data_IF_574657629243
#
_entry.id   IF_574657629243
#
_cell.length_a   1.000
_cell.length_b   1.000
_cell.length_c   1.000
_cell.angle_alpha   90.00
_cell.angle_beta   90.00
_cell.angle_gamma   90.00
#
_symmetry.space_group_name_H-M   'P 1'
#
loop_
_entity.id
_entity.type
_entity.pdbx_description
1 polymer ?
#
# COMPACT_ATOMS: atom_id res chain seq x y z
N UNK A 1 21.82 27.31 -33.82
CA UNK A 1 21.29 27.06 -32.37
C UNK A 1 20.17 27.98 -31.79
N UNK A 2 18.84 27.51 -31.78
CA UNK A 2 18.27 28.87 -31.08
C UNK A 2 17.44 28.26 -30.30
N UNK A 3 17.33 29.59 -28.97
CA UNK A 3 17.02 29.57 -28.01
C UNK A 3 15.57 29.91 -27.81
N UNK A 4 14.66 28.83 -27.07
CA UNK A 4 13.26 29.29 -27.08
C UNK A 4 12.88 28.93 -25.69
N UNK A 5 11.86 29.79 -25.32
CA UNK A 5 11.24 29.25 -24.21
C UNK A 5 10.16 28.23 -25.02
N UNK A 6 9.42 27.41 -24.25
CA UNK A 6 8.27 26.96 -24.44
C UNK A 6 7.84 25.53 -23.67
N UNK A 7 6.76 24.81 -23.53
CA UNK A 7 6.41 24.00 -23.02
C UNK A 7 6.70 22.32 -23.52
N UNK A 8 7.59 21.69 -22.71
CA UNK A 8 7.82 20.86 -23.07
C UNK A 8 6.76 19.81 -22.24
N UNK A 9 6.32 18.48 -23.12
CA UNK A 9 5.58 17.34 -22.51
C UNK A 9 6.20 16.16 -23.04
N UNK A 10 7.12 15.22 -21.58
CA UNK A 10 7.49 13.87 -22.27
C UNK A 10 6.28 12.94 -21.79
N UNK A 11 6.12 12.22 -22.50
CA UNK A 11 4.98 10.85 -21.86
C UNK A 11 6.14 9.67 -22.30
N UNK A 12 5.40 8.34 -21.23
CA UNK A 12 6.22 6.85 -21.79
C UNK A 12 5.17 6.20 -21.21
N UNK A 13 5.04 5.04 -21.74
CA UNK A 13 4.50 3.76 -21.12
C UNK A 13 5.04 3.50 -20.22
N UNK A 14 3.75 3.03 -19.26
CA UNK A 14 3.97 2.41 -17.82
C UNK A 14 3.92 1.04 -18.12
N UNK A 15 5.34 0.12 -17.57
CA UNK A 15 5.18 -1.01 -17.20
C UNK A 15 5.59 -1.88 -18.85
N UNK A 16 6.41 -1.54 -19.77
CA UNK A 16 6.50 -1.69 -21.26
C UNK A 16 7.06 -3.05 -21.02
N UNK A 17 7.92 -3.30 -20.18
CA UNK A 17 8.77 -4.78 -19.96
C UNK A 17 8.27 -5.73 -19.88
N UNK A 18 7.25 -5.23 -19.02
CA UNK A 18 6.39 -6.62 -18.39
C UNK A 18 4.83 -6.87 -19.42
N UNK A 19 4.66 -5.96 -20.40
CA UNK A 19 3.60 -5.90 -21.01
C UNK A 19 4.23 -6.94 -22.37
N UNK A 20 5.67 -6.38 -22.85
CA UNK A 20 5.63 -7.30 -24.43
C UNK A 20 6.20 -8.57 -23.46
N UNK A 21 6.90 -8.95 -22.69
CA UNK A 21 7.09 -9.98 -21.61
C UNK A 21 5.54 -11.52 -22.06
N UNK A 22 4.59 -10.64 -21.53
CA UNK A 22 3.43 -11.24 -21.98
C UNK A 22 2.59 -11.55 -23.35
N UNK A 23 2.85 -10.47 -24.02
CA UNK A 23 2.33 -10.63 -25.56
C UNK A 23 2.14 -9.19 -26.42
N UNK A 24 3.62 -9.52 -26.78
CA UNK A 24 4.70 -8.83 -28.07
C UNK A 24 3.81 -7.88 -28.82
N UNK A 25 3.22 -8.94 -29.27
CA UNK A 25 2.23 -8.66 -30.63
C UNK A 25 1.29 -7.47 -30.57
N UNK A 26 0.53 -7.84 -29.63
CA UNK A 26 -0.78 -7.52 -28.85
C UNK A 26 -0.40 -6.08 -28.55
N UNK A 27 0.68 -5.71 -27.66
CA UNK A 27 1.03 -4.49 -27.07
C UNK A 27 1.26 -4.03 -28.00
N UNK A 28 2.06 -4.32 -29.26
CA UNK A 28 2.68 -3.60 -30.30
C UNK A 28 1.63 -2.92 -31.39
N UNK A 29 0.70 -3.83 -32.28
CA UNK A 29 -0.34 -3.50 -32.33
C UNK A 29 -1.05 -2.12 -31.89
N UNK A 30 -1.58 -2.51 -30.26
CA UNK A 30 -2.41 -1.29 -29.87
C UNK A 30 -1.96 -0.15 -30.19
N UNK A 31 -0.49 -0.21 -29.51
CA UNK A 31 0.53 1.05 -29.08
C UNK A 31 0.58 1.83 -30.36
N UNK A 32 1.02 0.83 -31.95
CA UNK A 32 0.79 1.59 -33.16
C UNK A 32 -0.95 2.39 -33.23
N UNK A 33 -1.70 1.48 -32.74
CA UNK A 33 -3.01 2.30 -33.01
C UNK A 33 -2.94 3.69 -32.19
N UNK A 34 -3.18 3.45 -31.02
CA UNK A 34 -3.56 4.76 -30.10
C UNK A 34 -2.42 5.35 -30.58
N UNK A 35 -1.19 5.44 -31.05
CA UNK A 35 -0.46 6.54 -31.80
C UNK A 35 -0.84 7.11 -32.91
N UNK A 36 -1.48 6.71 -34.23
CA UNK A 36 -2.15 6.68 -34.83
C UNK A 36 -3.33 7.64 -35.25
N UNK A 37 -3.98 7.57 -34.03
CA UNK A 37 -5.59 7.49 -34.60
C UNK A 37 -5.61 8.45 -33.17
N UNK A 38 -5.40 8.87 -31.88
CA UNK A 38 -4.98 9.31 -30.85
C UNK A 38 -4.22 10.72 -30.64
N UNK A 39 -3.22 9.66 -30.28
CA UNK A 39 -2.26 10.26 -29.33
C UNK A 39 -1.25 11.62 -30.79
N UNK A 40 -0.74 11.48 -31.81
CA UNK A 40 -0.26 12.02 -32.92
C UNK A 40 -1.39 12.87 -33.10
N UNK A 41 -2.46 13.14 -33.46
CA UNK A 41 -3.54 13.40 -33.76
C UNK A 41 -4.26 15.08 -32.66
N UNK A 42 -3.89 14.16 -31.32
CA UNK A 42 -3.64 15.23 -30.55
C UNK A 42 -2.70 16.23 -30.16
N UNK A 43 -2.13 15.84 -30.50
CA UNK A 43 -0.52 16.85 -30.40
C UNK A 43 -0.68 17.76 -31.33
N UNK A 44 -0.89 16.95 -32.73
CA UNK A 44 -0.75 18.32 -33.71
C UNK A 44 -1.86 19.01 -33.80
N UNK A 45 -3.35 18.60 -33.37
CA UNK A 45 -4.51 19.81 -33.40
C UNK A 45 -4.24 21.21 -32.20
N UNK A 46 -3.43 20.25 -30.91
CA UNK A 46 -3.08 21.35 -29.79
C UNK A 46 -1.78 22.17 -30.51
N UNK A 47 -1.79 22.35 -31.35
CA UNK A 47 -0.77 22.94 -32.34
C UNK A 47 0.76 22.06 -32.03
N UNK A 48 0.91 21.33 -31.17
CA UNK A 48 2.17 20.42 -30.54
C UNK A 48 2.98 20.04 -31.57
N UNK A 49 4.58 19.95 -31.40
CA UNK A 49 5.21 19.23 -32.45
C UNK A 49 5.79 17.68 -31.46
N UNK A 50 5.87 16.90 -32.15
CA UNK A 50 6.76 16.03 -31.95
C UNK A 50 8.26 16.07 -32.27
N UNK A 51 8.99 16.02 -30.95
CA UNK A 51 10.43 16.27 -31.06
C UNK A 51 11.33 15.06 -31.77
N UNK A 52 10.96 13.83 -30.78
CA UNK A 52 11.61 12.60 -30.76
C UNK A 52 10.60 11.33 -30.01
N UNK A 53 10.58 10.56 -30.97
CA UNK A 53 10.04 9.00 -29.93
C UNK A 53 11.38 8.25 -29.69
N UNK A 54 11.02 8.09 -28.33
CA UNK A 54 12.09 6.84 -27.48
C UNK A 54 11.32 5.34 -27.35
N UNK A 55 11.07 4.57 -28.63
CA UNK A 55 10.36 3.19 -28.80
C UNK A 55 9.07 3.75 -28.08
N UNK A 56 8.82 3.09 -26.85
CA UNK A 56 7.00 3.21 -26.03
C UNK A 56 7.28 5.23 -25.46
N UNK A 57 7.96 6.04 -25.25
CA UNK A 57 7.86 7.45 -25.38
C UNK A 57 8.12 8.49 -26.44
N UNK A 58 7.78 9.44 -26.10
CA UNK A 58 8.08 10.95 -27.03
C UNK A 58 7.97 11.67 -25.69
N UNK A 59 8.91 12.47 -27.03
CA UNK A 59 9.09 14.38 -26.01
C UNK A 59 8.43 14.89 -27.14
N UNK A 60 7.71 15.98 -26.72
CA UNK A 60 6.81 17.12 -27.40
C UNK A 60 6.96 18.29 -27.32
N UNK A 61 7.04 19.16 -27.65
CA UNK A 61 7.02 20.79 -27.46
C UNK A 61 5.87 21.31 -28.30
N UNK A 62 5.11 22.26 -26.93
CA UNK A 62 4.43 23.44 -27.60
C UNK A 62 4.23 24.81 -27.45
N UNK A 63 3.93 25.76 -27.87
CA UNK A 63 4.07 26.97 -27.73
C UNK A 63 3.84 27.80 -26.32
N UNK A 64 2.52 27.01 -25.76
CA UNK A 64 2.05 27.09 -24.83
C UNK A 64 2.10 26.47 -23.56
N UNK A 65 1.48 26.40 -22.31
CA UNK A 65 2.06 25.22 -21.14
C UNK A 65 0.44 24.92 -20.97
N UNK A 66 -0.64 25.84 -21.49
CA UNK A 66 -2.34 25.49 -21.69
C UNK A 66 -2.48 24.40 -22.76
N UNK A 67 -2.31 24.34 -24.02
CA UNK A 67 -1.80 23.67 -24.63
C UNK A 67 -1.39 22.47 -24.75
N UNK A 68 -0.30 22.18 -24.20
CA UNK A 68 0.33 20.78 -23.68
C UNK A 68 -0.47 20.61 -22.15
N UNK A 69 -1.27 21.03 -21.50
CA UNK A 69 -2.33 20.45 -20.52
C UNK A 69 -3.26 19.81 -20.84
N UNK A 70 -3.58 20.70 -21.88
CA UNK A 70 -5.33 20.33 -22.12
C UNK A 70 -4.93 19.07 -23.49
N UNK A 71 -3.71 19.16 -24.57
CA UNK A 71 -3.63 18.31 -25.06
C UNK A 71 -3.67 16.49 -24.22
N UNK A 72 -2.52 16.31 -23.43
CA UNK A 72 -2.76 15.38 -22.40
C UNK A 72 -3.67 15.29 -21.44
N UNK A 73 -4.53 15.54 -20.98
CA UNK A 73 -5.89 15.72 -20.43
C UNK A 73 -6.40 14.87 -21.42
N UNK A 74 -6.20 15.44 -22.56
CA UNK A 74 -7.87 14.62 -23.83
C UNK A 74 -6.57 13.32 -24.11
N UNK A 75 -5.52 13.55 -24.22
CA UNK A 75 -4.79 11.80 -24.37
C UNK A 75 -4.99 10.95 -22.99
N UNK A 76 -5.23 11.50 -21.94
CA UNK A 76 -5.24 10.18 -20.84
C UNK A 76 -6.84 9.97 -20.81
N UNK A 77 -7.42 11.06 -20.99
CA UNK A 77 -8.84 10.74 -20.87
C UNK A 77 -9.58 9.61 -22.05
N UNK A 78 -8.88 9.95 -23.62
CA UNK A 78 -9.26 9.07 -24.44
C UNK A 78 -8.51 7.62 -24.40
N UNK A 79 -7.48 7.68 -23.85
CA UNK A 79 -6.36 6.21 -23.75
C UNK A 79 -7.24 5.52 -22.22
N UNK A 80 -8.23 6.13 -21.07
CA UNK A 80 -8.72 5.53 -20.19
C UNK A 80 -9.96 4.91 -20.75
N UNK A 81 -10.36 5.17 -21.90
CA UNK A 81 -11.67 4.64 -22.68
C UNK A 81 -11.36 3.51 -23.34
N UNK A 82 -10.57 3.77 -24.33
CA UNK A 82 -10.32 2.82 -25.50
C UNK A 82 -9.57 1.59 -24.22
N UNK A 83 -9.17 1.85 -23.42
CA UNK A 83 -8.51 0.63 -22.77
C UNK A 83 -9.20 0.00 -21.28
N UNK A 84 -10.73 0.93 -21.37
CA UNK A 84 -11.89 0.16 -20.51
C UNK A 84 -12.02 -1.22 -20.69
N UNK A 85 -12.53 -2.12 -21.46
CA UNK A 85 -12.46 -3.58 -21.69
C UNK A 85 -11.44 -4.56 -21.68
N UNK A 86 -10.60 -3.78 -21.09
CA UNK A 86 -8.60 -4.59 -21.41
C UNK A 86 -8.90 -4.70 -19.78
N UNK A 87 -8.19 -5.88 -19.57
CA UNK A 87 -8.12 -6.55 -18.14
C UNK A 87 -6.91 -5.23 -17.64
N UNK A 88 -6.97 -5.05 -16.15
CA UNK A 88 -6.60 -3.84 -15.55
C UNK A 88 -4.82 -4.32 -15.80
N UNK A 89 -4.46 -5.63 -15.79
CA UNK A 89 -3.20 -6.11 -16.03
C UNK A 89 -2.62 -5.99 -17.20
N UNK A 90 -3.06 -5.61 -18.14
CA UNK A 90 -2.85 -5.41 -20.02
C UNK A 90 -2.79 -4.73 -20.10
N UNK A 91 -3.77 -3.22 -19.50
CA UNK A 91 -4.02 -2.39 -20.17
C UNK A 91 -2.24 -1.15 -20.13
N UNK A 92 -2.77 -0.29 -21.64
CA UNK A 92 -1.75 0.39 -22.02
C UNK A 92 -1.95 1.83 -20.99
N UNK A 93 -0.57 2.12 -20.17
CA UNK A 93 -1.47 3.46 -19.77
C UNK A 93 -0.13 4.38 -20.06
N UNK A 94 -0.15 5.65 -20.54
CA UNK A 94 0.85 6.55 -20.21
C UNK A 94 1.44 7.44 -19.30
N UNK A 95 1.99 7.51 -18.79
CA UNK A 95 3.21 8.32 -17.57
C UNK A 95 3.01 9.73 -18.64
N UNK A 96 2.57 11.28 -18.12
CA UNK A 96 3.36 12.16 -18.72
C UNK A 96 3.31 13.63 -17.73
N UNK A 97 4.46 14.02 -18.23
CA UNK A 97 5.32 15.24 -17.33
C UNK A 97 5.26 16.44 -18.60
N UNK A 98 5.28 17.64 -17.70
CA UNK A 98 4.93 18.67 -18.45
C UNK A 98 5.28 19.98 -17.91
N UNK A 99 6.72 20.60 -18.11
CA UNK A 99 7.30 21.87 -17.85
C UNK A 99 7.59 22.37 -18.84
N UNK A 100 7.44 23.97 -18.36
CA UNK A 100 8.31 25.05 -19.20
C UNK A 100 9.71 25.53 -18.92
N UNK A 101 10.59 25.63 -19.62
CA UNK A 101 11.66 25.89 -19.64
C UNK A 101 12.22 26.56 -21.21
N UNK A 102 13.56 26.92 -21.25
CA UNK A 102 14.23 27.74 -22.13
C UNK A 102 14.87 26.11 -23.11
N UNK A 103 14.75 25.53 -24.21
CA UNK A 103 15.32 24.44 -24.73
C UNK A 103 16.11 25.47 -25.71
N UNK A 104 17.20 24.58 -26.14
CA UNK A 104 18.49 25.10 -27.57
C UNK A 104 17.67 23.89 -28.17
N UNK A 105 17.24 24.65 -30.01
CA UNK A 105 16.48 23.72 -30.68
C UNK A 105 17.71 23.19 -31.75
N UNK A 106 18.16 22.41 -32.51
CA UNK A 106 19.72 21.61 -33.16
C UNK A 106 19.12 20.66 -33.85
N UNK A 107 18.65 20.88 -35.14
CA UNK A 107 18.98 19.58 -35.95
C UNK A 107 17.36 18.86 -35.68
N UNK A 108 16.17 19.77 -35.46
CA UNK A 108 14.62 19.00 -35.25
C UNK A 108 15.24 18.47 -33.80
N UNK A 109 15.98 18.17 -32.91
CA UNK A 109 15.98 17.88 -31.77
C UNK A 109 16.11 19.24 -30.48
N UNK A 110 15.74 18.94 -29.15
CA UNK A 110 15.79 19.96 -28.20
C UNK A 110 16.44 19.16 -26.76
N UNK A 111 16.96 20.45 -26.33
CA UNK A 111 18.40 20.15 -25.56
C UNK A 111 17.89 21.17 -24.29
N UNK A 112 18.05 21.07 -23.03
CA UNK A 112 18.38 21.91 -22.00
C UNK A 112 17.62 21.41 -21.06
N UNK A 113 17.69 21.90 -19.53
CA UNK A 113 17.36 21.49 -18.37
C UNK A 113 15.62 21.63 -18.10
N UNK A 114 15.27 22.21 -18.73
CA UNK A 114 13.43 22.40 -18.93
C UNK A 114 13.23 20.71 -19.97
N UNK A 115 13.61 20.42 -20.53
CA UNK A 115 13.94 18.52 -21.23
C UNK A 115 14.03 18.08 -19.80
N UNK A 116 15.01 17.61 -19.18
CA UNK A 116 15.40 16.81 -18.01
C UNK A 116 14.35 17.23 -17.27
N UNK A 117 13.75 18.32 -16.43
CA UNK A 117 12.80 18.61 -15.96
C UNK A 117 11.30 17.69 -16.04
N UNK A 118 11.09 17.59 -17.99
CA UNK A 118 9.63 17.80 -17.61
C UNK A 118 9.86 15.51 -18.20
N UNK A 119 10.82 15.27 -18.52
CA UNK A 119 10.94 13.61 -18.59
C UNK A 119 11.04 12.77 -16.83
N UNK A 120 11.46 14.02 -15.87
CA UNK A 120 11.26 13.27 -14.62
C UNK A 120 9.96 13.77 -13.97
N UNK A 121 9.00 14.71 -14.27
CA UNK A 121 7.99 14.48 -14.01
C UNK A 121 7.32 13.51 -14.50
N UNK A 122 7.32 13.14 -15.50
CA UNK A 122 6.81 12.00 -16.31
C UNK A 122 7.38 10.74 -15.59
N UNK A 123 8.33 9.94 -15.28
CA UNK A 123 8.63 9.33 -14.10
C UNK A 123 8.51 9.29 -13.02
N UNK A 124 7.87 10.41 -12.20
CA UNK A 124 7.03 10.12 -10.91
C UNK A 124 5.24 10.17 -11.39
N UNK A 125 4.94 10.06 -12.40
CA UNK A 125 3.78 10.47 -12.20
C UNK A 125 3.08 8.76 -12.42
N UNK A 126 2.19 9.63 -12.05
CA UNK A 126 1.04 7.56 -11.52
C UNK A 126 0.76 7.37 -13.37
N UNK A 127 0.97 5.93 -13.20
CA UNK A 127 0.31 5.21 -14.60
C UNK A 127 -1.20 6.10 -15.13
N UNK A 128 -1.36 6.18 -16.22
CA UNK A 128 -2.36 7.29 -16.65
C UNK A 128 -2.50 8.54 -16.28
N UNK A 129 -1.25 9.54 -15.45
CA UNK A 129 -1.43 10.53 -14.59
C UNK A 129 -0.46 11.51 -15.47
N UNK A 130 -0.80 12.73 -15.07
CA UNK A 130 -0.32 13.84 -15.48
C UNK A 130 0.64 14.20 -14.71
N UNK A 131 2.02 14.46 -14.74
CA UNK A 131 2.36 15.68 -13.40
C UNK A 131 3.25 16.78 -14.19
N UNK A 132 2.56 17.93 -13.36
CA UNK A 132 3.06 19.27 -14.06
C UNK A 132 3.75 20.09 -13.02
N UNK A 133 5.04 20.74 -13.41
CA UNK A 133 5.95 21.79 -12.57
C UNK A 133 5.02 23.14 -12.26
N UNK A 134 5.59 23.92 -10.89
CA UNK A 134 4.88 24.91 -10.15
C UNK A 134 4.51 25.66 -11.28
N UNK A 135 5.39 26.12 -12.43
CA UNK A 135 5.29 27.07 -13.10
C UNK A 135 4.26 26.50 -14.06
N UNK A 136 4.09 25.77 -14.48
CA UNK A 136 2.81 24.91 -15.50
C UNK A 136 1.37 25.09 -14.69
N UNK A 137 1.59 25.13 -13.35
CA UNK A 137 0.37 24.79 -12.53
C UNK A 137 -0.56 26.24 -12.59
N UNK A 138 0.30 27.40 -11.87
CA UNK A 138 0.23 28.76 -11.70
C UNK A 138 -0.26 29.72 -13.17
N UNK A 139 0.81 28.97 -14.21
CA UNK A 139 0.09 29.83 -15.67
C UNK A 139 -1.66 29.18 -16.05
N UNK A 140 -1.65 27.60 -15.78
CA UNK A 140 -2.92 27.23 -16.32
C UNK A 140 -4.13 26.74 -14.98
N UNK A 141 -4.11 27.47 -13.76
CA UNK A 141 -5.00 27.13 -12.72
C UNK A 141 -6.25 27.98 -12.83
N UNK A 142 -6.04 29.19 -13.69
CA UNK A 142 -7.70 29.77 -14.33
C UNK A 142 -8.22 29.13 -15.43
N UNK A 143 -7.53 28.54 -16.35
CA UNK A 143 -8.01 28.21 -17.43
C UNK A 143 -8.15 26.41 -17.63
N UNK A 144 -7.88 25.47 -16.74
CA UNK A 144 -8.21 23.98 -16.57
C UNK A 144 -8.74 23.83 -15.64
N UNK A 145 -10.04 23.46 -15.66
CA UNK A 145 -11.26 22.69 -14.17
C UNK A 145 -10.65 22.01 -13.77
N UNK A 146 -9.93 20.95 -14.26
CA UNK A 146 -9.48 19.91 -13.88
C UNK A 146 -8.63 20.00 -12.25
N UNK A 147 -8.74 19.24 -11.41
CA UNK A 147 -8.29 19.31 -9.82
C UNK A 147 -6.77 18.69 -10.04
N UNK A 148 -5.81 19.32 -9.44
CA UNK A 148 -4.54 18.58 -9.28
C UNK A 148 -3.89 18.88 -8.04
N UNK A 149 -3.56 18.22 -7.80
CA UNK A 149 -3.10 17.87 -5.96
C UNK A 149 -1.75 18.03 -6.43
N UNK A 150 -1.53 19.01 -5.16
CA UNK A 150 0.27 19.06 -4.68
C UNK A 150 0.88 17.77 -3.93
N UNK A 151 2.14 17.94 -4.82
CA UNK A 151 2.69 16.61 -4.19
C UNK A 151 3.78 17.47 -3.47
N UNK A 152 4.26 19.12 -3.04
CA UNK A 152 4.99 19.26 -2.66
C UNK A 152 6.58 18.89 -3.42
N UNK A 153 7.34 19.25 -3.17
CA UNK A 153 8.98 19.44 -3.36
C UNK A 153 9.73 17.88 -3.74
N UNK A 154 9.95 17.72 -5.10
CA UNK A 154 10.08 16.77 -5.42
C UNK A 154 11.69 17.14 -5.62
N UNK A 155 12.75 16.38 -5.18
CA UNK A 155 13.71 15.86 -5.44
C UNK A 155 14.32 15.14 -6.43
N UNK A 156 14.42 15.68 -7.78
CA UNK A 156 15.26 14.67 -9.22
C UNK A 156 16.11 14.92 -8.91
N UNK A 157 16.99 13.40 -9.58
CA UNK A 157 18.46 13.17 -9.76
C UNK A 157 18.94 13.98 -10.94
N UNK A 158 20.11 14.62 -10.42
CA UNK A 158 20.69 16.05 -11.28
C UNK A 158 20.29 17.19 -11.24
N UNK A 159 19.48 17.28 -10.57
CA UNK A 159 18.73 18.69 -10.30
C UNK A 159 19.08 19.47 -8.92
N UNK A 160 19.73 20.54 -8.90
CA UNK A 160 19.99 21.36 -7.56
C UNK A 160 19.08 21.51 -7.02
N UNK A 161 18.25 22.03 -7.10
CA UNK A 161 17.05 22.70 -6.59
C UNK A 161 15.67 21.58 -6.58
N UNK A 162 14.94 21.15 -5.44
CA UNK A 162 13.94 20.35 -5.64
C UNK A 162 12.65 21.18 -5.98
N UNK A 163 11.79 21.05 -7.20
CA UNK A 163 10.14 20.93 -7.58
C UNK A 163 9.16 20.97 -7.23
N UNK A 164 8.84 21.89 -7.07
CA UNK A 164 7.35 21.23 -6.71
C UNK A 164 6.25 21.44 -7.38
N UNK A 165 5.52 19.93 -7.77
CA UNK A 165 5.01 18.76 -8.21
C UNK A 165 3.76 18.97 -7.99
N UNK A 166 2.79 18.96 -9.29
CA UNK A 166 1.43 19.01 -8.92
C UNK A 166 0.68 17.99 -10.05
N UNK A 167 -0.32 17.23 -9.34
CA UNK A 167 -0.33 15.63 -9.79
C UNK A 167 -1.99 15.83 -10.27
N UNK A 168 -2.21 15.51 -11.77
CA UNK A 168 -3.58 14.96 -11.93
C UNK A 168 -3.95 13.78 -12.25
N UNK A 169 -4.69 13.08 -11.73
CA UNK A 169 -5.28 11.42 -11.66
C UNK A 169 -6.69 11.39 -12.39
N UNK A 170 -6.51 10.79 -13.55
CA UNK A 170 -7.94 10.04 -14.12
C UNK A 170 -8.94 9.97 -13.02
N UNK A 171 -10.60 10.79 -12.70
CA UNK A 171 -11.90 10.94 -11.97
C UNK A 171 -11.37 9.03 -12.44
N UNK A 172 -11.69 8.33 -10.79
CA UNK A 172 -11.66 6.75 -10.68
C UNK A 172 -13.32 7.05 -10.59
N UNK A 173 -14.37 7.76 -10.80
CA UNK A 173 -15.93 7.67 -10.91
C UNK A 173 -16.55 6.94 -11.67
N UNK A 174 -15.70 7.10 -12.86
CA UNK A 174 -16.47 6.90 -14.58
C UNK A 174 -15.58 5.68 -15.00
N UNK A 175 -14.86 4.99 -14.42
CA UNK A 175 -14.41 3.76 -14.64
C UNK A 175 -15.70 2.51 -13.53
N UNK A 176 -16.36 2.59 -14.61
CA UNK A 176 -17.78 1.89 -13.99
C UNK A 176 -17.92 0.31 -14.99
N UNK A 177 -16.84 -0.04 -14.52
CA UNK A 177 -16.78 -1.70 -14.55
C UNK A 177 -16.03 -2.35 -12.91
N UNK A 178 -16.77 -3.06 -12.72
CA UNK A 178 -16.93 -3.28 -11.12
C UNK A 178 -16.05 -3.34 -10.19
N UNK A 179 -15.42 -2.22 -10.03
CA UNK A 179 -14.67 -1.76 -8.56
C UNK A 179 -15.39 -1.48 -7.24
N UNK A 180 -16.78 -2.36 -7.30
CA UNK A 180 -17.55 -2.06 -6.50
C UNK A 180 -17.37 -2.35 -4.79
N UNK A 181 -16.12 -2.21 -4.31
CA UNK A 181 -16.11 -2.74 -2.99
C UNK A 181 -14.73 -1.44 -2.52
N UNK A 182 -14.20 -0.89 -3.76
CA UNK A 182 -13.34 0.42 -3.02
C UNK A 182 -14.03 1.68 -3.09
N UNK A 183 -15.93 1.73 -2.79
CA UNK A 183 -16.78 2.38 -2.84
C UNK A 183 -17.58 2.38 -2.14
N UNK A 184 -17.27 1.44 -1.16
CA UNK A 184 -17.44 1.12 0.82
C UNK A 184 -16.90 2.63 1.03
N UNK A 185 -17.44 3.55 1.58
CA UNK A 185 -16.74 4.55 2.45
C UNK A 185 -16.83 4.09 3.58
N UNK A 186 -15.52 3.40 4.20
CA UNK A 186 -15.19 3.14 5.59
C UNK A 186 -15.90 3.98 6.60
N UNK A 187 -16.35 3.81 7.36
CA UNK A 187 -17.03 4.59 8.79
C UNK A 187 -16.17 4.40 9.75
N UNK A 188 -14.79 5.58 10.10
CA UNK A 188 -14.69 5.33 11.71
C UNK A 188 -15.55 5.87 12.36
N UNK A 189 -15.05 4.97 13.82
CA UNK A 189 -15.87 5.39 14.68
C UNK A 189 -14.73 5.22 15.95
N UNK A 190 -15.11 6.00 17.16
CA UNK A 190 -14.34 5.84 18.26
C UNK A 190 -14.33 5.08 19.89
N UNK A 191 -14.08 4.67 20.50
CA UNK A 191 -14.55 4.43 21.60
C UNK A 191 -13.01 4.77 22.97
N UNK A 192 -13.32 4.59 23.92
CA UNK A 192 -12.74 4.63 25.32
C UNK A 192 -12.42 3.47 25.81
N UNK A 193 -10.89 3.43 25.97
CA UNK A 193 -10.16 2.20 26.68
C UNK A 193 -10.73 2.32 28.02
N UNK A 194 -10.32 0.57 28.65
CA UNK A 194 -10.51 0.96 30.22
C UNK A 194 -9.48 2.39 31.14
N UNK A 195 -8.42 2.82 30.28
CA UNK A 195 -7.65 3.63 30.51
C UNK A 195 -7.63 4.85 30.44
N UNK A 196 -8.68 5.63 29.38
CA UNK A 196 -8.90 6.60 29.09
C UNK A 196 -8.09 6.44 27.84
N UNK A 197 -7.63 5.83 27.31
CA UNK A 197 -6.74 5.39 25.90
C UNK A 197 -8.25 5.55 24.89
N UNK A 198 -8.14 6.94 23.87
CA UNK A 198 -8.95 6.92 22.39
C UNK A 198 -8.31 5.73 21.48
N UNK A 199 -9.33 4.75 21.04
CA UNK A 199 -9.26 4.03 19.88
C UNK A 199 -10.23 4.18 18.64
N UNK A 200 -9.72 4.44 17.76
CA UNK A 200 -10.38 4.62 16.46
C UNK A 200 -10.74 2.96 15.65
N UNK A 201 -11.79 2.86 15.12
CA UNK A 201 -11.82 1.81 14.38
C UNK A 201 -12.98 1.87 13.19
N UNK A 202 -12.91 0.93 12.42
CA UNK A 202 -13.85 0.36 11.34
C UNK A 202 -14.19 -0.62 11.02
N UNK A 203 -15.23 -0.56 10.65
CA UNK A 203 -16.09 -2.15 9.81
C UNK A 203 -16.31 -1.88 8.43
N UNK A 204 -16.15 -2.93 7.96
CA UNK A 204 -16.32 -3.05 6.16
C UNK A 204 -16.85 -4.52 6.21
N UNK A 205 -17.55 -4.59 5.04
CA UNK A 205 -18.13 -5.82 4.56
C UNK A 205 -19.28 -6.27 4.99
N UNK A 206 -19.99 -7.46 5.17
CA UNK A 206 -21.43 -8.35 5.39
C UNK A 206 -20.73 -10.00 5.85
N UNK A 207 -21.28 -10.15 6.51
CA UNK A 207 -21.32 -11.75 6.73
C UNK A 207 -20.82 -12.13 8.03
N UNK A 208 -19.86 -13.19 8.04
CA UNK A 208 -19.94 -13.84 9.62
C UNK A 208 -18.87 -12.48 9.98
N UNK A 209 -18.72 -12.34 11.37
CA UNK A 209 -18.71 -11.41 12.31
C UNK A 209 -16.71 -11.71 12.25
N UNK A 210 -15.93 -10.85 11.77
CA UNK A 210 -14.67 -10.87 12.37
C UNK A 210 -13.42 -10.11 12.63
N UNK A 211 -12.85 -9.99 13.63
CA UNK A 211 -12.10 -8.92 14.24
C UNK A 211 -10.85 -9.28 13.81
N UNK A 212 -9.98 -8.37 13.63
CA UNK A 212 -8.53 -7.81 12.89
C UNK A 212 -8.12 -7.58 14.05
N UNK A 213 -7.25 -8.47 14.63
CA UNK A 213 -5.81 -7.78 15.68
C UNK A 213 -5.02 -6.80 15.20
N UNK A 214 -4.14 -6.03 16.38
CA UNK A 214 -3.79 -5.25 16.13
C UNK A 214 -2.50 -6.04 15.14
N UNK A 215 -1.64 -5.04 14.34
CA UNK A 215 -0.62 -5.20 13.76
C UNK A 215 0.66 -4.40 13.87
N UNK A 216 1.64 -4.52 13.36
CA UNK A 216 2.65 -3.61 13.11
C UNK A 216 2.96 -3.20 11.83
N UNK A 217 2.78 -1.77 11.19
CA UNK A 217 1.58 -0.90 11.69
C UNK A 217 0.67 -0.78 11.22
N UNK A 218 -0.40 -0.01 11.66
CA UNK A 218 -1.65 -0.03 11.09
C UNK A 218 -1.99 1.76 10.98
N UNK A 219 -3.00 2.24 10.05
CA UNK A 219 -3.57 3.04 9.95
C UNK A 219 -4.79 2.77 8.92
N UNK A 220 -5.84 3.09 9.92
CA UNK A 220 -7.45 2.75 9.27
C UNK A 220 -7.95 3.46 8.27
N UNK A 221 -7.28 4.66 8.08
CA UNK A 221 -7.37 5.62 6.39
C UNK A 221 -6.28 5.34 5.51
N UNK A 222 -5.12 5.12 5.71
CA UNK A 222 -3.92 5.13 4.62
C UNK A 222 -4.04 3.46 4.13
N UNK A 223 -4.30 2.67 4.97
CA UNK A 223 -4.39 1.08 4.35
C UNK A 223 -5.67 0.97 3.63
N UNK A 224 -6.37 1.41 3.76
CA UNK A 224 -7.49 1.47 2.67
C UNK A 224 -6.87 1.56 1.14
N UNK A 225 -6.43 2.68 1.38
CA UNK A 225 -6.11 3.40 0.13
C UNK A 225 -4.47 2.91 -0.64
N UNK A 226 -4.15 2.13 0.45
CA UNK A 226 -2.49 1.21 0.16
C UNK A 226 -2.50 0.04 -0.95
N UNK A 227 -1.62 0.56 -1.95
CA UNK A 227 -1.62 -1.13 -2.71
C UNK A 227 -1.02 -2.62 -2.13
N UNK A 228 -0.72 -2.35 -0.64
CA UNK A 228 -0.44 -3.23 0.03
C UNK A 228 -1.90 -4.05 0.82
N UNK A 229 -2.83 -3.22 1.62
CA UNK A 229 -3.60 -3.69 1.91
C UNK A 229 -5.23 -3.10 1.47
N UNK A 230 -5.08 -2.39 0.98
CA UNK A 230 -6.64 -1.63 -0.16
C UNK A 230 -6.75 -3.29 -0.90
N UNK A 231 -5.97 -3.97 -1.88
CA UNK A 231 -6.69 -5.03 -2.14
C UNK A 231 -7.27 -6.24 -1.30
N UNK A 232 -6.08 -6.19 -0.49
CA UNK A 232 -6.52 -7.51 1.15
C UNK A 232 -8.03 -7.01 1.21
N UNK A 233 -7.86 -5.52 2.02
CA UNK A 233 -8.90 -5.72 2.87
C UNK A 233 -10.68 -5.03 1.70
N UNK A 234 -10.18 -5.17 0.42
CA UNK A 234 -11.37 -5.10 -0.30
C UNK A 234 -11.92 -6.80 -0.20
N UNK A 235 -11.28 -7.68 -0.54
CA UNK A 235 -11.31 -9.20 -1.00
C UNK A 235 -11.80 -9.74 0.51
N UNK A 236 -11.58 -9.15 1.72
CA UNK A 236 -11.95 -9.66 2.82
C UNK A 236 -13.27 -8.67 3.04
N UNK A 237 -13.47 -8.05 2.44
CA UNK A 237 -15.19 -7.03 2.59
C UNK A 237 -16.20 -7.96 2.23
N UNK A 238 -15.80 -8.56 0.98
CA UNK A 238 -16.58 -9.93 0.10
C UNK A 238 -17.01 -10.78 0.91
N UNK A 239 -15.79 -11.56 1.91
CA UNK A 239 -16.07 -13.06 2.34
C UNK A 239 -17.00 -12.53 4.13
N UNK A 240 -16.44 -11.40 4.54
CA UNK A 240 -16.80 -11.31 5.98
C UNK A 240 -17.29 -9.85 6.75
N UNK A 241 -17.62 -9.86 7.82
CA UNK A 241 -17.78 -8.59 8.06
C UNK A 241 -16.92 -8.35 9.66
N UNK A 242 -15.98 -7.40 8.60
CA UNK A 242 -14.17 -7.06 9.27
C UNK A 242 -14.58 -5.92 10.28
N UNK A 243 -14.65 -6.37 11.44
CA UNK A 243 -13.85 -5.05 12.13
C UNK A 243 -12.37 -5.01 12.54
N UNK A 244 -11.92 -3.70 12.59
CA UNK A 244 -10.73 -3.63 12.65
C UNK A 244 -10.08 -2.17 13.36
N UNK A 245 -9.16 -2.35 13.68
CA UNK A 245 -8.99 -0.99 14.55
C UNK A 245 -6.83 -0.42 14.80
N UNK A 246 -7.00 0.77 14.91
CA UNK A 246 -6.01 1.23 15.15
C UNK A 246 -5.25 0.98 16.53
N UNK A 247 -4.08 0.14 16.62
CA UNK A 247 -3.60 -0.06 18.06
C UNK A 247 -3.53 1.30 18.35
N UNK A 248 -3.45 1.35 19.83
CA UNK A 248 -2.85 2.58 20.73
C UNK A 248 -1.61 2.77 20.43
N UNK A 249 -1.27 4.33 20.20
CA UNK A 249 0.30 4.88 19.32
C UNK A 249 -0.30 4.99 17.92
N UNK A 250 -0.84 4.25 17.57
CA UNK A 250 -1.22 4.37 15.79
C UNK A 250 -2.19 5.09 14.95
N UNK A 251 -1.98 5.44 14.19
CA UNK A 251 -3.12 6.16 12.79
C UNK A 251 -3.80 7.00 13.69
N UNK A 252 -5.29 6.75 13.46
CA UNK A 252 -6.30 7.47 14.20
C UNK A 252 -7.00 7.27 15.94
N UNK A 253 -5.93 6.67 16.52
CA UNK A 253 -6.06 6.13 18.13
C UNK A 253 -5.18 7.37 18.17
N UNK A 254 -5.30 7.10 19.62
CA UNK A 254 -4.17 8.12 20.65
C UNK A 254 -2.95 7.74 20.21
N UNK A 255 -1.77 8.60 19.97
CA UNK A 255 -0.71 8.57 19.15
C UNK A 255 0.12 8.93 20.31
N UNK A 256 0.49 8.81 21.42
CA UNK A 256 1.37 8.84 22.25
C UNK A 256 0.77 8.15 23.90
N UNK A 257 0.30 7.07 24.01
CA UNK A 257 -0.39 6.34 25.17
C UNK A 257 0.81 6.40 26.38
N UNK A 258 0.32 6.75 27.30
CA UNK A 258 1.44 6.61 28.96
C UNK A 258 2.11 5.09 28.42
N UNK A 259 0.91 3.84 28.36
CA UNK A 259 1.41 2.72 28.28
C UNK A 259 1.13 1.84 26.98
N UNK A 260 2.39 1.08 26.69
CA UNK A 260 2.11 -0.13 25.51
C UNK A 260 2.73 -0.87 26.13
N UNK A 261 1.64 -2.15 26.54
CA UNK A 261 1.45 -3.50 27.23
C UNK A 261 1.30 -4.68 26.26
N UNK A 262 1.52 -6.10 26.81
CA UNK A 262 0.80 -6.91 25.92
C UNK A 262 -1.02 -6.71 27.22
N UNK A 263 -1.01 -6.80 28.23
CA UNK A 263 -2.23 -6.23 28.79
C UNK A 263 -3.04 -5.55 28.10
N UNK A 264 -2.19 -3.68 28.12
CA UNK A 264 -3.12 -2.95 27.43
C UNK A 264 -3.80 -3.04 26.05
N UNK A 265 -2.96 -4.04 24.94
CA UNK A 265 -3.21 -4.18 23.86
C UNK A 265 -4.49 -5.76 24.17
N UNK A 266 -4.09 -6.81 24.88
CA UNK A 266 -5.36 -7.32 25.12
C UNK A 266 -6.85 -6.34 25.85
N UNK A 267 -6.41 -5.72 26.48
CA UNK A 267 -7.44 -4.35 26.97
C UNK A 267 -8.38 -3.72 25.92
N UNK A 268 -7.41 -3.43 25.06
CA UNK A 268 -8.03 -2.55 23.85
C UNK A 268 -9.19 -3.39 22.89
N UNK A 269 -8.34 -4.69 22.56
CA UNK A 269 -9.53 -5.95 22.12
C UNK A 269 -10.76 -6.06 22.60
N UNK A 270 -10.60 -6.01 23.95
CA UNK A 270 -12.12 -5.78 24.55
C UNK A 270 -12.99 -4.95 24.23
N UNK A 271 -12.60 -3.97 24.38
CA UNK A 271 -12.85 -2.19 24.53
C UNK A 271 -13.55 -1.96 22.89
N UNK A 272 -12.86 -2.86 21.72
CA UNK A 272 -13.24 -2.65 20.84
C UNK A 272 -14.42 -3.74 20.07
N UNK A 273 -14.09 -4.79 20.88
CA UNK A 273 -15.16 -5.90 20.96
C UNK A 273 -17.11 -5.40 21.77
N UNK A 274 -16.76 -4.74 22.67
CA UNK A 274 -17.90 -4.26 23.29
C UNK A 274 -18.13 -2.90 22.39
N UNK A 275 -17.40 -1.85 21.99
CA UNK A 275 -18.14 -1.28 20.66
C UNK A 275 -18.54 -0.79 19.74
N UNK A 276 -18.11 -2.33 19.05
CA UNK A 276 -18.42 -2.75 18.03
C UNK A 276 -19.88 -3.77 17.49
N UNK A 277 -19.93 -4.35 19.02
CA UNK A 277 -21.33 -5.14 19.73
C UNK A 277 -21.23 -6.62 19.02
N UNK A 278 -19.98 -6.79 19.05
CA UNK A 278 -19.49 -8.41 19.05
C UNK A 278 -19.80 -9.08 19.86
N UNK A 279 -20.53 -10.00 19.49
CA UNK A 279 -21.25 -11.30 20.57
C UNK A 279 -20.30 -12.21 20.33
N UNK A 280 -20.50 -13.01 19.74
CA UNK A 280 -19.44 -14.28 19.03
C UNK A 280 -18.73 -14.20 17.61
N UNK A 281 -17.61 -14.06 17.71
CA UNK A 281 -16.60 -14.31 16.52
C UNK A 281 -15.57 -14.66 16.10
N UNK A 282 -15.14 -14.65 14.79
CA UNK A 282 -13.87 -15.20 14.19
C UNK A 282 -12.71 -13.86 14.87
N UNK A 283 -11.92 -14.62 15.23
CA UNK A 283 -10.75 -13.56 15.83
C UNK A 283 -9.13 -13.64 14.56
N UNK A 284 -8.91 -12.78 13.83
CA UNK A 284 -8.21 -12.90 13.06
C UNK A 284 -6.63 -12.12 13.43
N UNK A 285 -5.42 -12.17 13.42
CA UNK A 285 -4.53 -12.51 14.32
C UNK A 285 -3.09 -12.15 12.96
N UNK A 286 -2.67 -11.03 12.81
CA UNK A 286 -1.21 -11.22 11.70
C UNK A 286 -0.19 -10.70 12.56
N UNK A 287 0.78 -11.45 12.48
CA UNK A 287 2.44 -11.12 13.31
C UNK A 287 2.03 -11.61 14.49
N UNK A 288 2.56 -9.88 15.05
CA UNK A 288 2.39 -10.00 17.04
C UNK A 288 0.87 -10.01 17.15
N UNK A 289 -0.52 -9.96 16.47
CA UNK A 289 -1.58 -10.02 16.62
C UNK A 289 -2.13 -11.23 16.83
N UNK A 290 -0.98 -12.48 16.61
CA UNK A 290 -1.72 -13.80 16.45
C UNK A 290 -1.48 -14.17 18.34
N UNK A 291 0.00 -13.40 18.61
CA UNK A 291 0.11 -13.64 20.18
C UNK A 291 -1.02 -13.42 21.49
N UNK A 292 -1.78 -11.88 20.86
CA UNK A 292 -2.96 -11.18 21.32
C UNK A 292 -3.73 -11.88 21.31
N UNK A 293 -4.31 -12.53 19.28
CA UNK A 293 -5.41 -12.87 19.43
C UNK A 293 -5.64 -14.55 19.95
N UNK A 294 -4.13 -14.67 20.40
CA UNK A 294 -3.93 -16.55 21.65
C UNK A 294 -4.66 -15.78 22.72
N UNK A 295 -3.89 -15.22 23.36
CA UNK A 295 -4.37 -14.38 25.24
C UNK A 295 -5.42 -14.32 24.94
N UNK A 296 -6.10 -13.43 23.83
CA UNK A 296 -7.70 -13.01 24.08
C UNK A 296 -8.50 -14.25 23.91
N UNK A 297 -8.45 -15.58 23.69
CA UNK A 297 -8.96 -16.37 23.19
C UNK A 297 -9.28 -17.00 24.10
N UNK A 298 -7.70 -17.45 24.51
CA UNK A 298 -7.82 -18.37 25.73
C UNK A 298 -8.44 -17.67 27.23
N UNK A 299 -8.42 -16.36 27.48
CA UNK A 299 -9.31 -15.71 28.62
C UNK A 299 -10.51 -15.57 28.43
N UNK A 300 -11.30 -14.95 26.71
CA UNK A 300 -12.66 -14.95 26.70
C UNK A 300 -12.97 -16.35 25.59
N UNK A 301 -12.88 -17.67 26.09
CA UNK A 301 -13.48 -18.73 25.18
C UNK A 301 -14.73 -18.65 24.20
N UNK A 302 -15.78 -17.93 25.52
CA UNK A 302 -17.12 -17.96 25.09
C UNK A 302 -17.63 -16.74 23.80
N UNK A 303 -16.26 -15.95 23.45
CA UNK A 303 -16.95 -14.75 22.62
C UNK A 303 -16.26 -15.26 21.76
N UNK A 304 -14.90 -16.36 21.16
CA UNK A 304 -14.30 -16.83 20.38
C UNK A 304 -14.89 -17.82 19.59
N UNK A 305 -15.76 -17.89 18.10
CA UNK A 305 -15.92 -18.48 17.38
C UNK A 305 -14.90 -19.41 16.64
N UNK A 306 -13.86 -18.74 16.22
CA UNK A 306 -12.76 -19.29 15.90
C UNK A 306 -11.39 -18.84 15.71
N UNK A 307 -10.32 -18.67 15.61
CA UNK A 307 -9.32 -18.03 15.42
C UNK A 307 -8.52 -18.15 13.76
N UNK A 308 -7.78 -17.16 13.36
CA UNK A 308 -7.32 -17.55 12.12
C UNK A 308 -5.86 -16.54 12.32
N UNK A 309 -4.48 -17.10 12.13
CA UNK A 309 -3.38 -16.90 12.54
C UNK A 309 -2.28 -16.96 11.65
N UNK A 310 -2.10 -15.64 11.35
CA UNK A 310 -1.08 -15.72 10.23
C UNK A 310 0.34 -15.15 10.26
N UNK A 311 1.25 -15.67 9.76
CA UNK A 311 2.85 -15.60 10.02
C UNK A 311 3.30 -15.07 11.59
N UNK A 312 2.73 -15.49 12.29
CA UNK A 312 2.59 -14.87 13.71
C UNK A 312 3.52 -15.69 14.99
N UNK A 313 3.84 -15.33 15.96
CA UNK A 313 4.39 -16.25 16.66
C UNK A 313 3.78 -15.83 18.27
N UNK A 314 4.08 -16.69 19.26
CA UNK A 314 3.60 -17.23 20.87
C UNK A 314 4.77 -16.12 21.57
N UNK A 315 5.64 -16.55 21.12
CA UNK A 315 7.02 -15.77 21.89
C UNK A 315 8.00 -14.65 21.27
N UNK A 316 8.22 -13.58 21.60
CA UNK A 316 8.78 -12.89 21.01
C UNK A 316 10.06 -13.20 20.87
N UNK A 317 11.07 -11.75 20.13
CA UNK A 317 12.36 -12.33 19.47
C UNK A 317 13.30 -13.05 21.10
N UNK A 318 12.90 -12.29 21.81
CA UNK A 318 13.81 -12.21 23.32
C UNK A 318 13.49 -13.27 23.74
N UNK A 319 12.09 -13.90 23.38
CA UNK A 319 11.83 -14.82 24.74
C UNK A 319 12.24 -16.44 23.86
N UNK A 320 13.05 -16.53 23.11
CA UNK A 320 13.46 -17.67 21.41
C UNK A 320 14.75 -17.77 22.31
N UNK A 321 15.67 -17.25 22.99
CA UNK A 321 16.66 -17.57 23.67
C UNK A 321 18.17 -17.76 22.91
N UNK A 322 18.27 -17.00 21.45
CA UNK A 322 19.09 -16.22 20.64
C UNK A 322 19.57 -15.59 21.10
N UNK A 323 21.01 -15.85 21.29
CA UNK A 323 21.98 -14.34 22.20
C UNK A 323 21.89 -13.20 20.42
N UNK A 324 21.75 -14.18 19.41
CA UNK A 324 22.21 -13.33 18.12
C UNK A 324 20.87 -12.86 17.84
N UNK A 325 19.67 -13.31 17.81
CA UNK A 325 18.48 -12.70 18.40
C UNK A 325 18.42 -11.52 18.81
N UNK A 326 18.43 -11.39 19.89
CA UNK A 326 18.45 -10.65 20.92
C UNK A 326 19.52 -9.17 20.51
N UNK A 327 20.92 -9.28 20.17
CA UNK A 327 21.58 -8.17 19.75
C UNK A 327 21.36 -7.44 18.29
N UNK A 328 20.22 -8.15 17.55
CA UNK A 328 19.73 -7.82 16.23
C UNK A 328 18.49 -7.01 16.83
N UNK A 329 17.71 -7.72 17.90
CA UNK A 329 16.45 -6.97 18.16
C UNK A 329 16.78 -6.01 18.74
N UNK A 330 17.65 -5.72 20.01
CA UNK A 330 18.68 -4.17 20.41
C UNK A 330 19.03 -3.32 19.12
N UNK A 331 19.44 -3.59 18.43
CA UNK A 331 20.29 -2.91 17.16
C UNK A 331 19.21 -2.35 16.43
N UNK A 332 18.11 -2.89 16.02
CA UNK A 332 16.61 -2.65 15.48
C UNK A 332 15.92 -1.45 16.11
N UNK A 333 16.25 -1.97 17.47
CA UNK A 333 15.46 -0.88 18.08
C UNK A 333 16.02 0.37 18.14
N UNK A 334 17.64 0.31 18.36
CA UNK A 334 18.20 1.65 18.08
C UNK A 334 17.97 2.60 16.97
N UNK A 335 17.78 1.38 15.43
CA UNK A 335 17.53 2.20 14.01
C UNK A 335 16.10 2.85 14.10
N UNK A 336 14.76 1.72 15.09
CA UNK A 336 13.34 2.97 15.22
C UNK A 336 13.87 3.73 15.64
N UNK A 337 14.33 3.99 16.97
CA UNK A 337 14.07 5.30 17.62
C UNK A 337 14.97 6.66 16.98
N UNK A 338 16.18 5.93 16.40
CA UNK A 338 17.46 7.07 15.87
C UNK A 338 17.02 7.58 14.22
N UNK A 339 16.39 6.33 13.73
CA UNK A 339 16.04 6.51 11.94
C UNK A 339 15.07 6.17 11.73
N UNK A 340 14.07 5.98 11.67
CA UNK A 340 12.36 5.69 11.46
C UNK A 340 11.60 7.39 11.15
N UNK A 341 11.51 7.88 11.83
CA UNK A 341 11.34 9.79 11.56
C UNK A 341 12.45 10.47 10.47
N UNK A 342 13.18 9.83 10.17
CA UNK A 342 14.53 10.59 9.20
C UNK A 342 13.25 10.59 7.84
N UNK A 343 14.46 11.52 7.45
CA UNK A 343 13.68 12.07 5.98
C UNK A 343 14.18 10.78 5.28
N UNK A 344 15.39 10.34 5.35
CA UNK A 344 15.72 9.31 4.67
C UNK A 344 15.39 7.96 4.34
N UNK A 345 14.32 7.33 3.86
CA UNK A 345 13.28 6.24 3.58
C UNK A 345 14.38 4.93 4.09
N UNK A 346 15.61 4.81 3.82
CA UNK A 346 16.24 3.82 4.27
C UNK A 346 16.54 2.70 5.45
N UNK A 347 16.08 3.74 6.44
CA UNK A 347 16.19 3.02 7.69
C UNK A 347 14.98 2.69 7.76
N UNK A 348 13.36 2.67 7.55
CA UNK A 348 12.31 2.46 7.42
C UNK A 348 12.49 1.38 6.28
N UNK A 349 12.99 1.11 5.02
CA UNK A 349 13.05 0.18 3.87
C UNK A 349 13.75 -0.76 4.49
N UNK A 350 14.52 -1.30 5.25
CA UNK A 350 14.99 -1.92 6.18
C UNK A 350 14.22 -3.18 6.59
N UNK A 351 13.36 -2.60 7.38
CA UNK A 351 11.89 -3.09 7.55
C UNK A 351 10.96 -3.72 6.72
N UNK A 352 10.47 -2.83 5.72
CA UNK A 352 10.09 -3.01 4.27
C UNK A 352 10.44 -4.25 3.39
N UNK A 353 12.29 -4.11 3.55
CA UNK A 353 12.88 -5.49 2.83
C UNK A 353 12.77 -6.92 3.56
N UNK A 354 12.70 -6.54 4.56
CA UNK A 354 12.14 -7.91 5.89
C UNK A 354 11.04 -8.28 6.11
N UNK A 355 9.98 -7.44 5.89
CA UNK A 355 8.76 -8.06 5.78
C UNK A 355 8.49 -8.29 4.55
N UNK A 356 8.19 -7.75 3.65
CA UNK A 356 7.86 -8.33 1.91
C UNK A 356 8.78 -8.01 0.96
N UNK A 357 10.59 -8.51 1.15
CA UNK A 357 10.95 -8.62 0.17
C UNK A 357 10.76 -8.79 -1.67
N UNK A 358 9.72 -9.12 -1.53
CA UNK A 358 9.34 -9.80 -3.13
C UNK A 358 8.26 -8.81 -3.73
N UNK A 359 8.44 -8.29 -3.12
CA UNK A 359 6.90 -6.70 -3.29
C UNK A 359 7.67 -6.11 -4.18
N UNK A 360 6.40 -5.42 -4.61
CA UNK A 360 7.01 -4.40 -5.86
C UNK A 360 7.71 -3.20 -5.10
N UNK A 361 8.31 -2.19 -5.90
CA UNK A 361 8.72 -1.16 -5.59
C UNK A 361 7.73 -0.30 -4.92
N UNK A 362 6.52 -0.41 -5.58
CA UNK A 362 5.14 0.67 -5.08
C UNK A 362 4.51 0.68 -3.82
N UNK A 363 4.77 -1.16 -3.72
CA UNK A 363 4.15 -1.62 -2.50
C UNK A 363 4.97 -1.26 -1.22
N UNK A 364 6.19 -1.23 -1.35
CA UNK A 364 7.58 -0.79 -0.56
C UNK A 364 7.61 0.55 -0.02
N UNK A 365 7.27 1.22 -1.26
CA UNK A 365 7.49 2.98 -0.97
C UNK A 365 6.15 3.28 -0.08
N UNK A 366 5.02 2.38 -0.53
CA UNK A 366 4.05 2.89 0.57
C UNK A 366 3.91 2.28 1.71
N UNK A 367 4.56 1.06 2.17
CA UNK A 367 4.42 0.43 3.58
C UNK A 367 5.76 1.64 4.05
N UNK A 368 6.82 1.70 3.84
CA UNK A 368 7.63 2.69 4.01
C UNK A 368 7.15 4.26 4.74
N UNK A 369 6.34 4.44 3.81
CA UNK A 369 4.96 5.99 4.01
C UNK A 369 4.24 5.35 5.38
N UNK A 370 3.39 3.80 5.27
CA UNK A 370 2.44 3.46 6.26
C UNK A 370 3.07 3.80 7.64
N UNK A 371 4.14 3.06 7.88
CA UNK A 371 5.16 2.57 8.59
C UNK A 371 5.54 4.12 9.60
N UNK A 372 5.80 5.25 8.69
CA UNK A 372 6.07 7.01 8.51
C UNK A 372 4.62 7.64 9.33
N UNK A 373 3.73 7.28 8.78
CA UNK A 373 2.59 8.21 9.12
C UNK A 373 1.69 7.81 10.35
N UNK A 374 1.88 6.44 10.52
CA UNK A 374 1.18 5.17 11.45
C UNK A 374 1.53 6.13 12.96
N UNK A 375 2.92 6.33 13.57
CA UNK A 375 3.39 6.24 14.65
C UNK A 375 4.05 7.18 14.65
N UNK A 376 4.72 7.85 15.52
CA UNK A 376 6.19 8.37 16.29
C UNK A 376 7.08 7.42 16.35
N UNK A 377 8.64 7.86 16.35
CA UNK A 377 9.97 7.16 15.83
C UNK A 377 9.61 5.93 17.87
N UNK A 378 9.29 6.63 18.82
CA UNK A 378 9.45 6.56 20.04
C UNK A 378 8.16 5.36 20.33
N UNK A 379 7.44 5.75 20.20
CA UNK A 379 6.08 4.43 20.08
C UNK A 379 6.07 3.89 19.28
N UNK A 380 6.89 3.49 18.03
CA UNK A 380 7.27 2.50 17.23
C UNK A 380 8.19 1.51 18.61
N UNK A 381 9.53 1.80 18.80
CA UNK A 381 10.21 1.75 19.24
C UNK A 381 9.92 0.88 20.80
N UNK A 382 9.20 1.57 21.54
CA UNK A 382 7.93 0.95 22.32
C UNK A 382 7.39 -0.55 22.22
N UNK A 383 6.47 -0.56 21.29
CA UNK A 383 5.72 -1.24 20.38
C UNK A 383 6.99 -2.34 20.18
N UNK A 384 7.78 -2.43 19.38
CA UNK A 384 8.80 -3.24 18.60
C UNK A 384 9.43 -3.75 20.05
N UNK A 385 9.84 -3.18 21.50
CA UNK A 385 10.23 -3.61 22.39
C UNK A 385 9.39 -4.59 23.13
N UNK A 386 7.92 -4.27 23.17
CA UNK A 386 7.32 -5.30 24.12
C UNK A 386 7.01 -6.29 23.10
N UNK A 387 6.72 -6.41 21.53
CA UNK A 387 6.76 -7.49 20.84
C UNK A 387 7.57 -8.31 21.10
N UNK A 388 9.23 -7.75 20.93
CA UNK A 388 9.76 -8.96 21.35
C UNK A 388 10.23 -9.46 22.43
N UNK A 389 9.01 -9.02 23.38
CA UNK A 389 9.39 -9.72 25.03
C UNK A 389 8.23 -10.33 25.70
N UNK A 390 7.07 -10.45 24.38
CA UNK A 390 6.04 -11.03 24.22
C UNK A 390 6.27 -12.72 24.91
N UNK A 391 5.20 -13.22 25.59
CA UNK A 391 5.34 -14.63 25.93
C UNK A 391 4.00 -15.45 26.65
N UNK A 392 2.96 -15.63 25.37
CA UNK A 392 1.73 -16.67 25.71
C UNK A 392 1.61 -17.85 25.25
N UNK A 393 3.05 -18.19 25.10
CA UNK A 393 2.86 -20.16 24.94
C UNK A 393 2.32 -20.81 25.85
N UNK A 394 1.55 -20.36 26.76
CA UNK A 394 0.73 -20.98 28.32
C UNK A 394 -0.87 -20.71 27.94
N UNK A 395 -0.56 -19.94 26.95
CA UNK A 395 -2.59 -19.84 26.39
C UNK A 395 -3.36 -20.60 25.57
N UNK A 396 -1.49 -21.45 24.80
CA UNK A 396 -2.27 -21.84 23.54
C UNK A 396 -2.94 -22.93 23.86
N UNK A 397 -2.08 -24.10 24.67
CA UNK A 397 -3.10 -25.28 24.70
C UNK A 397 -4.50 -25.06 25.58
N UNK A 398 -4.93 -23.84 26.32
CA UNK A 398 -5.99 -23.54 26.58
C UNK A 398 -7.31 -22.70 25.48
N UNK A 399 -6.73 -23.37 24.02
CA UNK A 399 -7.48 -22.58 23.50
C UNK A 399 -9.01 -23.80 22.98
N UNK A 400 -10.12 -23.21 22.94
CA UNK A 400 -11.33 -24.26 22.58
C UNK A 400 -11.85 -24.03 21.16
N UNK A 401 -11.55 -23.02 20.91
CA UNK A 401 -12.28 -22.74 19.37
C UNK A 401 -11.08 -23.33 18.63
N UNK A 402 -11.88 -23.68 16.98
CA UNK A 402 -11.01 -24.07 15.99
C UNK A 402 -10.31 -22.80 15.69
N UNK A 403 -8.41 -23.68 15.14
CA UNK A 403 -7.98 -23.04 14.61
C UNK A 403 -7.52 -23.06 13.32
N UNK A 404 -7.00 -22.05 12.47
CA UNK A 404 -6.41 -22.07 11.20
C UNK A 404 -4.67 -20.91 11.32
N UNK A 405 -4.09 -21.77 11.33
CA UNK A 405 -2.46 -21.22 11.49
C UNK A 405 -1.64 -21.38 10.02
N UNK A 406 -1.49 -20.30 9.86
CA UNK A 406 -0.77 -20.01 8.09
C UNK A 406 0.26 -19.30 8.37
N UNK A 407 1.55 -19.73 7.35
CA UNK A 407 2.82 -19.35 7.78
C UNK A 407 3.32 -19.33 6.74
N UNK A 408 4.69 -18.32 5.58
CA UNK A 408 5.10 -18.75 4.72
C UNK A 408 6.30 -19.20 4.73
N UNK A 409 6.59 -20.06 4.14
CA UNK A 409 7.88 -21.00 3.93
C UNK A 409 9.19 -20.08 4.54
N UNK A 410 9.31 -19.06 3.52
CA UNK A 410 10.75 -17.74 3.54
C UNK A 410 10.04 -17.00 3.98
N UNK A 411 9.74 -17.17 5.31
CA UNK A 411 9.28 -15.48 6.16
C UNK A 411 10.73 -15.11 7.03
N UNK A 412 11.36 -14.15 6.69
CA UNK A 412 12.79 -13.40 6.94
C UNK A 412 12.67 -12.93 8.37
N UNK A 413 11.34 -12.68 8.72
CA UNK A 413 10.98 -11.17 9.87
C UNK A 413 10.33 -12.88 11.13
N UNK A 414 9.75 -13.41 10.91
CA UNK A 414 9.30 -14.15 11.67
C UNK A 414 9.66 -16.05 11.28
N UNK A 415 10.38 -16.28 11.67
CA UNK A 415 10.56 -18.10 11.81
C UNK A 415 9.71 -19.08 11.56
N UNK A 416 9.21 -19.45 10.34
CA UNK A 416 8.06 -20.57 9.93
C UNK A 416 8.07 -21.86 11.28
N UNK A 417 9.11 -21.88 11.79
CA UNK A 417 9.15 -22.48 13.24
C UNK A 417 8.38 -22.21 14.13
N UNK A 418 7.73 -20.88 14.37
CA UNK A 418 7.21 -20.62 15.10
C UNK A 418 5.48 -20.38 14.90
N UNK A 419 5.15 -20.39 13.79
CA UNK A 419 3.68 -20.67 12.99
C UNK A 419 3.84 -22.19 13.50
N UNK A 420 5.06 -23.35 13.28
CA UNK A 420 4.64 -24.56 13.52
C UNK A 420 4.55 -24.69 14.76
N UNK A 421 5.43 -23.92 15.84
CA UNK A 421 5.15 -24.32 17.39
C UNK A 421 3.86 -23.81 17.44
N UNK A 422 3.27 -22.89 17.40
CA UNK A 422 1.81 -22.09 17.06
C UNK A 422 0.74 -23.37 17.39
N UNK A 423 0.57 -23.94 15.85
CA UNK A 423 -0.10 -24.93 15.44
C UNK A 423 0.10 -26.25 16.22
N UNK A 424 1.11 -26.72 16.72
CA UNK A 424 1.44 -27.77 17.85
C UNK A 424 1.24 -27.52 19.62
N UNK A 425 0.87 -26.81 19.67
CA UNK A 425 0.53 -25.82 21.21
C UNK A 425 -0.93 -25.80 21.16
N UNK A 426 -1.26 -25.70 19.87
CA UNK A 426 -3.18 -25.29 20.05
C UNK A 426 -3.72 -26.34 19.69
N UNK A 427 -4.71 -27.03 20.83
CA UNK A 427 -5.50 -27.94 20.38
C UNK A 427 -6.22 -28.14 19.37
N UNK A 428 -6.33 -28.87 18.07
CA UNK A 428 -6.98 -29.28 16.82
C UNK A 428 -6.53 -28.49 15.86
N UNK A 429 -5.76 -27.40 15.92
CA UNK A 429 -4.62 -25.97 15.09
C UNK A 429 -4.29 -26.82 13.43
N UNK A 430 -4.90 -26.50 12.22
CA UNK A 430 -4.39 -26.40 11.07
C UNK A 430 -3.39 -25.88 10.93
N UNK A 431 -2.31 -26.61 9.98
CA UNK A 431 -1.11 -25.47 10.14
C UNK A 431 -1.15 -25.91 8.30
N UNK A 432 -0.70 -24.26 7.45
CA UNK A 432 -0.91 -24.32 6.28
C UNK A 432 -0.03 -23.40 5.68
N UNK A 433 1.17 -24.25 5.12
CA UNK A 433 2.20 -23.55 4.68
C UNK A 433 2.06 -22.29 3.38
N UNK A 434 2.40 -21.24 3.26
CA UNK A 434 1.98 -20.35 2.52
C UNK A 434 3.38 -20.55 1.36
N UNK A 435 3.20 -20.70 0.28
CA UNK A 435 4.68 -20.45 -0.78
C UNK A 435 5.02 -18.76 -0.58
N UNK A 436 6.17 -18.29 -1.14
CA UNK A 436 7.20 -17.38 -1.21
C UNK A 436 7.24 -16.71 0.23
N UNK A 437 8.00 -15.28 0.06
CA UNK A 437 9.30 -15.54 1.32
C UNK A 437 8.50 -13.76 2.08
N UNK A 438 6.98 -13.41 1.94
CA UNK A 438 6.95 -12.13 2.93
C UNK A 438 6.05 -12.68 3.66
N UNK A 439 6.64 -11.88 4.74
CA UNK A 439 5.45 -11.99 6.02
C UNK A 439 4.11 -11.41 5.98
N UNK A 440 3.90 -10.56 5.43
CA UNK A 440 2.53 -9.79 5.11
C UNK A 440 2.05 -10.36 3.63
N UNK A 441 0.59 -10.77 3.76
CA UNK A 441 -0.17 -10.87 2.60
C UNK A 441 -0.44 -9.91 1.42
N UNK A 442 0.60 -9.81 0.45
CA UNK A 442 0.75 -9.33 -0.68
C UNK A 442 -0.26 -9.70 -1.73
N UNK A 443 -1.16 -8.37 -2.65
CA UNK A 443 -1.69 -8.88 -3.86
C UNK A 443 -0.78 -9.01 -4.62
N UNK A 444 -1.32 -10.24 -5.65
CA UNK A 444 -0.28 -10.43 -6.65
C UNK A 444 0.19 -11.94 -6.40
N UNK A 445 0.29 -12.44 -4.92
CA UNK A 445 1.00 -13.37 -4.40
C UNK A 445 0.44 -14.62 -4.32
N UNK A 446 0.64 -16.01 -4.71
CA UNK A 446 0.33 -17.05 -4.12
C UNK A 446 0.07 -17.42 -3.10
N UNK A 447 0.85 -16.78 -2.34
CA UNK A 447 0.73 -16.40 -0.75
C UNK A 447 -1.00 -16.14 -0.33
N UNK A 448 -1.18 -14.77 -0.75
CA UNK A 448 -2.77 -14.06 -0.77
C UNK A 448 -3.96 -15.36 -1.12
N UNK A 449 -3.71 -15.53 -2.35
CA UNK A 449 -4.61 -16.68 -3.49
C UNK A 449 -4.78 -18.10 -1.98
N UNK A 450 -3.88 -18.05 -1.65
CA UNK A 450 -4.08 -19.79 -1.11
C UNK A 450 -4.79 -18.96 0.13
N UNK A 451 -4.34 -18.08 0.77
CA UNK A 451 -4.79 -17.64 2.41
C UNK A 451 -6.42 -16.92 2.12
N UNK A 452 -6.79 -16.51 0.89
CA UNK A 452 -7.99 -16.24 0.68
C UNK A 452 -9.09 -17.50 0.53
N UNK A 453 -8.44 -18.71 -0.10
CA UNK A 453 -8.92 -20.15 0.03
C UNK A 453 -9.62 -20.19 1.21
N UNK A 454 -8.52 -20.51 2.08
CA UNK A 454 -8.12 -21.68 3.18
C UNK A 454 -9.25 -20.80 4.30
N UNK A 455 -9.23 -19.29 4.13
CA UNK A 455 -9.76 -18.35 5.12
C UNK A 455 -11.56 -18.31 5.09
N UNK A 456 -11.48 -18.44 3.05
CA UNK A 456 -12.95 -18.70 3.12
C UNK A 456 -13.75 -19.93 3.30
N UNK A 457 -12.94 -21.17 3.26
CA UNK A 457 -13.16 -22.67 3.59
C UNK A 457 -13.11 -23.02 5.22
N UNK A 458 -12.24 -22.32 5.85
CA UNK A 458 -12.64 -22.00 7.55
C UNK A 458 -14.01 -21.16 8.04
N UNK A 459 -14.24 -20.10 7.29
CA UNK A 459 -15.75 -19.48 7.58
C UNK A 459 -16.30 -20.21 7.35
N UNK A 460 -16.61 -21.21 6.07
CA UNK A 460 -18.06 -21.76 6.28
C UNK A 460 -17.88 -22.87 7.12
N UNK A 461 -16.96 -23.44 7.85
CA UNK A 461 -16.79 -24.25 8.86
C UNK A 461 -17.51 -23.81 10.07
N UNK A 462 -17.12 -22.73 10.15
CA UNK A 462 -17.51 -21.70 11.73
C UNK A 462 -19.38 -21.31 11.70
N UNK A 463 -19.57 -21.14 10.48
CA UNK A 463 -20.94 -21.02 10.54
C UNK A 463 -22.04 -22.19 10.53
N UNK A 464 -21.37 -23.16 10.15
CA UNK A 464 -22.17 -24.64 9.84
C UNK A 464 -22.00 -25.26 11.65
N UNK A 465 -21.24 -25.18 12.30
CA UNK A 465 -21.04 -25.38 13.92
C UNK A 465 -21.64 -24.50 14.73
#
# INVERSE_FOLDING_TARGET
MERRLCAILAADMAGYTRLMERNESDVLGRQKLYRRELIDPAIAQAGGQIVKTTGDGMLTRFDTAQAAVRCALEIQQAMQQREADTPRKERIQYRIGINIGDILLEDGDIFGDGVNVAARLEAISEPGGICISDVVHQITQDRVTEPFTDLGLQKVKNITRPIRVWQWVPDRSRDNSPDTARSQAQHVSFCIAGDGTQLAWARIGKGPSVLKAPNWLNHLDYEWRSPVWGPFLEQMSHRCDLVRFDQRGNGLSDRDPAEISEDAMISDIGSIVEAAGLNRFVLFGISQGCAFSVRYAAENPEKVSGLVLVAGYLRGALMRNSPEQSALSEATNVLIREGWGSPNPAYRHLFTESMMPDSTEAQKSSFDELQRVSCSPDVAARINTMNASVEVSDYASRIQAPTLVLHSEGDRRVPVAEGRRMAALIPGARFVTLPGNNHALIDGSPALDLFLSEFSAFLAEIVES
#
